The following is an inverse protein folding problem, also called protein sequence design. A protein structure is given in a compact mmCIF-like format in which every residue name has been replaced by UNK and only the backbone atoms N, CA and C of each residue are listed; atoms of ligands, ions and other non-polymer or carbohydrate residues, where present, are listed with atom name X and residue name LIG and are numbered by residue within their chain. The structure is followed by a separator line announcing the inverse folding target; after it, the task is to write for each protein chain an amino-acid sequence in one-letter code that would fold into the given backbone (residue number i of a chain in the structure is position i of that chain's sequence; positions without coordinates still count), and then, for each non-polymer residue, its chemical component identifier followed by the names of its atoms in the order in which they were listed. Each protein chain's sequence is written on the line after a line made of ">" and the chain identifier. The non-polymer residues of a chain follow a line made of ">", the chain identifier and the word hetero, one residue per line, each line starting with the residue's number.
data_IF_609027816626
#
_entry.id   IF_609027816626
#
_cell.length_a   1.000
_cell.length_b   1.000
_cell.length_c   1.000
_cell.angle_alpha   90.00
_cell.angle_beta   90.00
_cell.angle_gamma   90.00
#
_symmetry.space_group_name_H-M   'P 1'
#
loop_
_entity.id
_entity.type
_entity.pdbx_description
1 polymer ?
#
# COMPACT_ATOMS: atom_id res chain seq x y z
N UNK A 1 3.90 11.11 -9.15
CA UNK A 1 3.45 11.51 -10.55
C UNK A 1 1.85 12.41 -10.50
N UNK A 2 1.34 12.77 -11.52
CA UNK A 2 0.22 12.80 -11.83
C UNK A 2 0.30 13.36 -13.34
N UNK A 3 -0.72 11.77 -14.01
CA UNK A 3 -0.16 12.34 -15.52
C UNK A 3 -1.96 12.37 -16.55
N UNK A 4 -2.09 13.27 -17.14
CA UNK A 4 -3.48 13.70 -17.88
C UNK A 4 -3.44 13.37 -19.66
N UNK A 5 -4.35 12.59 -19.62
CA UNK A 5 -4.30 12.03 -21.15
C UNK A 5 -5.76 12.77 -21.22
N UNK A 6 -6.22 12.66 -22.62
CA UNK A 6 -7.64 13.59 -23.24
C UNK A 6 -7.78 11.55 -24.21
N UNK A 7 -9.03 11.21 -24.02
CA UNK A 7 -9.73 9.73 -24.38
C UNK A 7 -11.03 10.27 -25.01
N UNK A 8 -11.33 10.06 -25.87
CA UNK A 8 -12.88 10.42 -26.75
C UNK A 8 -13.37 11.74 -25.66
N UNK A 9 -12.42 12.81 -26.02
CA UNK A 9 -12.91 13.87 -25.56
C UNK A 9 -12.87 14.45 -24.18
N UNK A 10 -13.01 13.47 -23.46
CA UNK A 10 -12.79 13.56 -21.65
C UNK A 10 -11.36 13.46 -21.25
N UNK A 11 -11.01 14.30 -20.40
CA UNK A 11 -9.87 14.68 -19.35
C UNK A 11 -9.83 13.54 -18.79
N UNK A 12 -8.85 13.09 -18.49
CA UNK A 12 -8.41 11.82 -17.39
C UNK A 12 -7.16 12.23 -16.51
N UNK A 13 -7.37 12.68 -15.35
CA UNK A 13 -5.91 12.47 -14.25
C UNK A 13 -6.35 11.72 -13.78
N UNK A 14 -4.56 10.99 -13.92
CA UNK A 14 -4.45 9.80 -13.05
C UNK A 14 -2.87 9.94 -12.33
N UNK A 15 -3.27 9.63 -10.84
CA UNK A 15 -1.96 9.59 -10.20
C UNK A 15 -2.07 8.34 -9.55
N UNK A 16 -1.00 8.26 -8.30
CA UNK A 16 -0.47 6.50 -7.74
C UNK A 16 -1.87 6.79 -6.47
N UNK A 17 -2.05 7.17 -6.43
CA UNK A 17 -3.28 6.87 -5.26
C UNK A 17 -4.76 7.30 -5.46
N UNK A 18 -5.20 6.99 -7.29
CA UNK A 18 -6.22 7.19 -7.41
C UNK A 18 -7.17 6.35 -7.53
N UNK A 19 -8.69 6.04 -6.67
CA UNK A 19 -9.42 5.30 -5.79
C UNK A 19 -10.61 5.08 -7.14
N UNK A 20 -10.36 5.77 -8.45
CA UNK A 20 -11.05 5.12 -9.10
C UNK A 20 -10.81 4.48 -10.09
N UNK A 21 -10.86 3.30 -9.78
CA UNK A 21 -10.21 1.83 -10.77
C UNK A 21 -11.20 1.43 -12.28
N UNK A 22 -12.19 2.61 -12.05
CA UNK A 22 -13.07 2.08 -13.60
C UNK A 22 -13.34 2.95 -14.73
N UNK A 23 -12.14 2.51 -15.29
CA UNK A 23 -11.34 3.10 -16.27
C UNK A 23 -11.88 1.40 -17.29
N UNK A 24 -12.01 2.15 -19.40
CA UNK A 24 -11.61 1.18 -19.37
C UNK A 24 -10.85 0.82 -20.13
N UNK A 25 -10.77 -0.34 -21.07
CA UNK A 25 -9.44 -0.92 -21.61
C UNK A 25 -8.56 0.22 -22.04
N UNK A 26 -9.34 0.93 -23.49
CA UNK A 26 -8.95 2.05 -24.00
C UNK A 26 -8.49 3.26 -23.14
N UNK A 27 -9.34 3.62 -22.03
CA UNK A 27 -8.87 4.49 -21.12
C UNK A 27 -7.17 4.13 -20.17
N UNK A 28 -7.02 2.94 -20.20
CA UNK A 28 -6.13 2.36 -19.33
C UNK A 28 -4.83 2.53 -20.02
N UNK A 29 -5.51 2.00 -21.70
CA UNK A 29 -3.69 1.83 -22.71
C UNK A 29 -3.41 3.25 -22.49
N UNK A 30 -4.24 4.31 -22.96
CA UNK A 30 -3.98 5.54 -23.02
C UNK A 30 -3.00 6.26 -21.81
N UNK A 31 -3.67 5.92 -20.65
CA UNK A 31 -3.22 6.19 -19.26
C UNK A 31 -1.73 5.65 -19.22
N UNK A 32 -1.57 4.24 -19.48
CA UNK A 32 0.37 3.57 -19.52
C UNK A 32 0.60 4.19 -20.67
N UNK A 33 0.24 4.65 -21.96
CA UNK A 33 1.21 5.29 -22.84
C UNK A 33 1.19 6.66 -22.44
N UNK A 34 0.67 7.37 -22.28
CA UNK A 34 1.16 8.45 -21.44
C UNK A 34 2.26 8.28 -19.99
N UNK A 35 2.28 7.57 -19.49
CA UNK A 35 2.88 6.83 -18.09
C UNK A 35 4.57 6.98 -18.66
N UNK A 36 4.72 6.18 -19.93
CA UNK A 36 5.83 5.49 -20.41
C UNK A 36 6.46 6.80 -21.43
N UNK A 37 5.35 7.33 -21.62
CA UNK A 37 6.15 8.65 -22.32
C UNK A 37 6.76 9.91 -21.72
N UNK A 38 5.82 9.98 -20.45
CA UNK A 38 6.72 11.04 -19.59
C UNK A 38 8.25 10.52 -18.67
N UNK A 39 7.79 9.70 -18.39
CA UNK A 39 9.22 8.47 -17.89
C UNK A 39 10.33 7.74 -18.36
N UNK A 40 10.16 7.36 -20.00
CA UNK A 40 10.36 7.16 -20.80
C UNK A 40 10.52 6.97 -21.96
N UNK A 41 10.39 8.74 -22.73
CA UNK A 41 10.65 9.15 -23.29
C UNK A 41 11.41 8.98 -24.71
N UNK A 42 12.45 8.22 -25.00
CA UNK A 42 13.22 8.19 -25.59
C UNK A 42 12.91 6.15 -25.95
N UNK A 43 12.57 5.33 -25.34
CA UNK A 43 11.87 4.03 -25.09
C UNK A 43 10.44 4.34 -26.09
N UNK A 44 9.57 5.34 -25.19
CA UNK A 44 8.19 5.08 -25.78
C UNK A 44 8.55 5.88 -27.48
N UNK A 45 9.20 6.75 -28.13
CA UNK A 45 9.33 7.08 -29.26
C UNK A 45 9.91 6.40 -30.36
N UNK A 46 10.95 5.07 -29.66
CA UNK A 46 11.28 3.80 -30.31
C UNK A 46 10.41 2.55 -30.11
N UNK A 47 9.40 2.29 -29.67
CA UNK A 47 7.88 1.06 -29.37
C UNK A 47 7.09 1.48 -29.30
N UNK A 48 6.65 2.59 -29.70
CA UNK A 48 5.06 3.68 -29.26
C UNK A 48 3.77 2.70 -30.49
N UNK A 49 4.33 2.32 -31.30
CA UNK A 49 3.72 1.44 -32.58
C UNK A 49 3.74 -0.35 -31.83
N UNK A 50 4.35 -0.69 -30.70
CA UNK A 50 4.06 -1.63 -30.37
C UNK A 50 3.08 -1.67 -28.58
N UNK A 51 1.80 -1.63 -28.70
CA UNK A 51 1.12 -1.19 -27.32
C UNK A 51 1.07 -2.50 -26.44
N UNK A 52 1.46 -3.33 -26.74
CA UNK A 52 1.41 -4.58 -25.74
C UNK A 52 2.89 -3.88 -24.90
N UNK A 53 3.83 -3.78 -25.16
CA UNK A 53 5.28 -3.49 -24.66
C UNK A 53 4.86 -2.08 -24.17
N UNK A 54 4.08 -1.00 -24.55
CA UNK A 54 3.92 0.50 -24.19
C UNK A 54 2.95 0.14 -22.74
N UNK A 55 1.92 -0.55 -22.34
CA UNK A 55 0.84 -0.81 -21.86
C UNK A 55 1.56 -1.67 -21.03
N UNK A 56 2.56 -2.41 -21.08
CA UNK A 56 3.12 -3.11 -19.94
C UNK A 56 3.78 -2.71 -19.08
N UNK A 57 4.86 -1.30 -20.00
CA UNK A 57 5.69 -0.57 -19.51
C UNK A 57 5.00 0.68 -18.25
N UNK A 58 4.28 1.26 -18.89
CA UNK A 58 2.97 2.04 -18.38
C UNK A 58 2.31 1.16 -17.09
N UNK A 59 2.05 0.01 -17.24
CA UNK A 59 1.35 -0.69 -15.76
C UNK A 59 2.15 -0.85 -14.75
N UNK A 60 3.58 -1.29 -15.07
CA UNK A 60 4.60 -1.59 -14.40
C UNK A 60 4.79 -0.28 -13.52
N UNK A 61 5.13 1.14 -14.40
CA UNK A 61 5.51 2.31 -13.60
C UNK A 61 4.24 2.30 -12.90
N UNK A 62 3.28 2.25 -13.49
CA UNK A 62 2.20 3.13 -12.36
C UNK A 62 2.22 1.95 -11.04
N UNK A 63 2.57 0.86 -11.14
CA UNK A 63 2.41 -0.13 -10.00
C UNK A 63 3.80 0.43 -9.10
N UNK A 64 5.15 0.79 -9.61
CA UNK A 64 5.82 0.91 -8.89
C UNK A 64 5.64 2.26 -8.14
N UNK A 65 5.35 3.34 -8.84
CA UNK A 65 4.86 4.52 -8.34
C UNK A 65 3.80 4.48 -7.18
N UNK A 66 2.66 3.63 -7.71
CA UNK A 66 1.58 3.37 -6.04
C UNK A 66 2.25 3.02 -5.08
N UNK A 67 3.20 1.92 -5.04
CA UNK A 67 3.88 1.56 -3.97
C UNK A 67 4.58 2.47 -3.82
N UNK A 68 5.79 3.57 -4.25
CA UNK A 68 6.27 4.58 -3.47
C UNK A 68 5.28 5.71 -2.84
N UNK A 69 4.02 5.93 -3.17
CA UNK A 69 3.35 6.32 -2.47
C UNK A 69 2.13 5.88 -1.67
N UNK A 70 1.55 4.56 -1.65
CA UNK A 70 1.74 4.11 -0.39
C UNK A 70 2.55 4.02 0.70
N UNK A 71 4.16 4.00 0.53
CA UNK A 71 5.29 3.60 1.26
C UNK A 71 5.41 5.12 2.10
N UNK A 72 4.85 6.51 1.18
CA UNK A 72 4.88 7.71 1.71
C UNK A 72 4.12 7.62 2.89
N UNK A 73 2.75 6.99 2.49
CA UNK A 73 1.39 7.28 3.71
C UNK A 73 2.02 6.91 4.69
N UNK A 74 2.78 6.05 5.11
CA UNK A 74 3.24 4.93 6.75
C UNK A 74 4.16 5.70 7.18
N UNK A 75 4.11 5.82 7.94
CA UNK A 75 4.79 6.61 9.66
C UNK A 75 6.11 5.71 9.44
N UNK A 76 7.16 6.54 7.93
CA UNK A 76 8.28 6.36 7.84
C UNK A 76 9.12 6.83 8.72
N UNK A 77 8.91 7.86 9.82
CA UNK A 77 9.56 8.00 10.80
C UNK A 77 9.79 7.35 12.16
N UNK A 78 8.98 6.30 12.03
CA UNK A 78 8.78 5.32 13.24
C UNK A 78 9.44 4.23 12.52
N UNK A 79 9.53 3.92 11.33
CA UNK A 79 9.58 2.69 10.90
C UNK A 79 10.92 2.48 9.79
N UNK A 80 10.81 3.36 9.12
CA UNK A 80 12.07 3.57 7.91
C UNK A 80 12.95 4.46 7.67
N UNK A 81 14.22 3.91 7.82
CA UNK A 81 15.15 4.56 7.04
C UNK A 81 15.29 4.37 5.55
N UNK A 82 15.78 5.36 4.73
CA UNK A 82 15.77 5.39 3.10
C UNK A 82 15.62 4.45 2.80
N UNK A 83 15.25 3.50 1.88
CA UNK A 83 15.94 1.90 1.12
C UNK A 83 14.92 0.67 1.92
N UNK A 84 13.94 1.21 2.69
CA UNK A 84 13.79 0.16 3.55
C UNK A 84 12.82 -1.16 2.48
N UNK A 85 12.88 -2.03 2.20
CA UNK A 85 12.06 -2.88 1.64
C UNK A 85 10.57 -3.60 1.76
N UNK A 86 9.90 -3.44 0.89
CA UNK A 86 8.29 -3.65 1.12
C UNK A 86 8.45 -4.52 1.71
N UNK A 87 8.65 -5.79 1.86
CA UNK A 87 8.50 -6.89 2.47
C UNK A 87 9.01 -6.94 4.09
N UNK A 88 9.96 -6.03 4.33
CA UNK A 88 10.27 -5.83 5.64
C UNK A 88 9.34 -4.81 6.68
N UNK A 89 8.19 -4.01 5.66
CA UNK A 89 7.07 -3.41 6.13
C UNK A 89 6.23 -3.96 6.00
N UNK A 90 5.84 -5.25 5.16
CA UNK A 90 4.75 -5.96 5.25
C UNK A 90 5.02 -6.57 6.65
N UNK A 91 5.99 -6.97 7.23
CA UNK A 91 6.11 -7.98 7.93
C UNK A 91 5.93 -7.39 9.36
N UNK A 92 6.80 -6.10 9.28
CA UNK A 92 6.79 -5.01 10.53
C UNK A 92 4.89 -5.08 10.79
N UNK A 93 4.54 -4.78 9.49
CA UNK A 93 2.84 -4.51 9.89
C UNK A 93 2.48 -5.82 10.37
N UNK A 94 2.71 -7.10 9.78
CA UNK A 94 1.83 -7.96 10.44
C UNK A 94 2.08 -8.48 11.64
N UNK A 95 3.44 -8.36 11.67
CA UNK A 95 3.99 -8.54 13.33
C UNK A 95 3.67 -7.43 14.19
N UNK A 96 3.10 -6.16 13.80
CA UNK A 96 2.48 -5.45 15.18
C UNK A 96 1.15 -4.63 15.27
N UNK A 97 0.32 -5.94 13.66
CA UNK A 97 -1.03 -5.50 13.72
C UNK A 97 -1.85 -7.07 14.38
N UNK A 98 -1.61 -6.37 16.17
CA UNK A 98 -2.82 -7.36 16.82
C UNK A 98 -3.86 -8.40 15.87
N UNK A 99 -3.07 -9.50 15.93
CA UNK A 99 -4.34 -10.43 15.28
C UNK A 99 -5.76 -10.53 16.34
N UNK A 100 -6.76 -9.67 16.21
CA UNK A 100 -7.94 -9.56 17.02
C UNK A 100 -8.24 -10.62 17.39
N UNK A 101 -7.99 -11.54 16.66
CA UNK A 101 -8.82 -13.06 16.79
C UNK A 101 -7.85 -13.91 18.08
N UNK A 102 -6.40 -13.80 17.37
CA UNK A 102 -5.28 -14.03 18.80
C UNK A 102 -5.66 -13.41 20.29
N UNK A 103 -5.60 -12.01 20.23
CA UNK A 103 -5.75 -11.32 21.23
C UNK A 103 -6.93 -11.40 22.23
N UNK A 104 -8.80 -11.57 21.14
CA UNK A 104 -9.65 -11.93 21.66
C UNK A 104 -9.67 -13.43 22.37
N UNK A 105 -9.02 -14.16 21.89
CA UNK A 105 -8.89 -15.63 22.65
C UNK A 105 -8.25 -15.51 23.57
N UNK A 106 -6.68 -14.55 23.56
CA UNK A 106 -6.04 -14.73 24.75
C UNK A 106 -6.84 -14.29 26.25
N UNK A 107 -7.31 -13.14 25.30
CA UNK A 107 -8.06 -12.20 26.49
C UNK A 107 -9.15 -13.24 27.38
N UNK A 108 -9.90 -14.02 26.31
CA UNK A 108 -10.84 -14.79 26.22
C UNK A 108 -10.49 -15.92 28.12
N UNK A 109 -9.29 -16.33 27.44
CA UNK A 109 -8.62 -17.50 28.30
C UNK A 109 -8.07 -16.61 29.70
N UNK A 110 -7.70 -15.70 29.67
CA UNK A 110 -7.38 -14.75 30.90
C UNK A 110 -9.10 -14.44 31.67
N UNK A 111 -9.28 -14.36 31.09
CA UNK A 111 -11.25 -13.99 31.49
C UNK A 111 -11.47 -15.11 32.46
N UNK A 112 -11.29 -16.88 31.56
CA UNK A 112 -11.43 -18.03 31.79
C UNK A 112 -11.05 -18.55 33.35
N UNK A 113 -9.46 -17.99 33.55
CA UNK A 113 -8.97 -18.38 34.46
C UNK A 113 -8.84 -17.62 35.95
N UNK A 114 -9.01 -16.35 35.22
CA UNK A 114 -8.95 -15.67 37.21
C UNK A 114 -9.91 -15.49 37.75
N UNK A 115 -10.20 -15.98 38.54
CA UNK A 115 -11.23 -16.17 39.96
C UNK A 115 -11.95 -14.06 40.52
N UNK A 116 -10.80 -13.54 40.16
CA UNK A 116 -11.28 -12.07 41.03
C UNK A 116 -10.69 -10.81 39.59
N UNK A 117 -11.41 -9.77 39.48
CA UNK A 117 -10.92 -8.72 38.90
C UNK A 117 -9.43 -8.16 39.21
N UNK A 118 -8.93 -8.29 40.54
CA UNK A 118 -7.86 -7.92 40.52
C UNK A 118 -6.83 -8.73 39.99
N UNK A 119 -7.17 -10.23 40.02
CA UNK A 119 -6.51 -11.11 39.19
C UNK A 119 -6.44 -10.53 37.81
N UNK A 120 -7.63 -10.33 37.07
CA UNK A 120 -7.59 -9.86 35.82
C UNK A 120 -6.88 -9.01 35.04
N UNK A 121 -6.88 -8.18 36.48
CA UNK A 121 -6.34 -6.78 36.25
C UNK A 121 -4.86 -6.59 36.28
N UNK A 122 -3.99 -7.84 36.77
CA UNK A 122 -3.03 -7.78 37.08
C UNK A 122 -2.24 -8.91 35.54
N UNK A 123 -3.34 -9.75 35.83
CA UNK A 123 -2.82 -10.54 34.46
C UNK A 123 -2.88 -9.81 33.01
N UNK A 124 -4.20 -8.82 32.67
CA UNK A 124 -3.68 -7.83 31.66
C UNK A 124 -2.93 -6.96 31.72
N UNK A 125 -2.18 -6.47 32.61
CA UNK A 125 -1.43 -5.78 32.89
C UNK A 125 -0.06 -6.20 32.94
N UNK A 126 0.60 -7.44 32.47
CA UNK A 126 1.49 -8.10 32.42
C UNK A 126 1.69 -9.06 31.24
N UNK A 127 0.62 -9.02 31.04
CA UNK A 127 0.44 -9.55 29.14
C UNK A 127 0.27 -8.50 28.25
N UNK A 128 -0.26 -7.68 28.49
CA UNK A 128 0.25 -6.40 27.50
C UNK A 128 1.60 -5.27 27.74
N UNK A 129 2.54 -5.66 28.61
CA UNK A 129 3.44 -5.00 29.24
C UNK A 129 2.78 -3.24 29.91
N UNK A 130 1.77 -2.86 30.36
CA UNK A 130 1.30 -1.88 30.68
C UNK A 130 2.16 -1.54 32.01
N UNK A 131 2.93 -2.20 32.42
CA UNK A 131 3.62 -1.24 33.75
C UNK A 131 4.60 -0.43 33.04
N UNK A 132 4.74 -0.18 32.15
CA UNK A 132 5.99 0.88 31.45
C UNK A 132 5.58 2.30 30.90
N UNK A 133 3.91 2.42 31.18
CA UNK A 133 3.32 3.42 30.10
C UNK A 133 3.54 4.48 31.08
#
# INVERSE_FOLDING_TARGET
>A
MNYKVRVNGKLIEYGALVEKSSFSDEEWSAIYAEIAEENYPEIFKKRKSDTAFIDTLGALTSLEERYEALLELLPQDQFSRAGTHPKWVADAVAENTLNKEDTMLDVSDLIGRCETLEELKNELTEYFELEEL
#
